data_IF_207646050168
#
_entry.id   IF_207646050168
#
_cell.length_a   1.000
_cell.length_b   1.000
_cell.length_c   1.000
_cell.angle_alpha   90.00
_cell.angle_beta   90.00
_cell.angle_gamma   90.00
#
_symmetry.space_group_name_H-M   'P 1'
#
loop_
_entity.id
_entity.type
_entity.pdbx_description
1 polymer ?
#
# COMPACT_ATOMS: atom_id res chain seq x y z
N UNK A 1 -19.42 -12.94 -13.83
CA UNK A 1 -19.23 -11.82 -13.04
C UNK A 1 -17.90 -11.98 -12.15
N UNK A 2 -17.75 -13.01 -11.86
CA UNK A 2 -16.74 -12.88 -10.67
C UNK A 2 -15.04 -12.22 -11.48
N UNK A 3 -14.67 -12.62 -12.68
CA UNK A 3 -13.41 -11.85 -13.13
C UNK A 3 -13.71 -10.07 -13.27
N UNK A 4 -15.24 -9.98 -13.64
CA UNK A 4 -15.48 -8.59 -14.36
C UNK A 4 -15.32 -7.70 -12.53
N UNK A 5 -15.22 -8.61 -11.52
CA UNK A 5 -15.24 -7.74 -9.99
C UNK A 5 -14.26 -7.47 -10.16
N UNK A 6 -13.31 -8.46 -10.03
CA UNK A 6 -11.79 -8.54 -9.56
C UNK A 6 -11.14 -7.48 -10.57
N UNK A 7 -11.72 -7.37 -11.82
CA UNK A 7 -10.95 -6.19 -12.86
C UNK A 7 -11.20 -4.92 -12.59
N UNK A 8 -12.75 -5.00 -12.12
CA UNK A 8 -13.34 -3.82 -11.72
C UNK A 8 -12.40 -3.02 -10.51
N UNK A 9 -12.14 -3.90 -9.20
CA UNK A 9 -11.32 -3.23 -7.96
C UNK A 9 -10.09 -3.07 -8.62
N UNK A 10 -9.37 -3.60 -9.33
CA UNK A 10 -8.25 -3.45 -9.77
C UNK A 10 -7.78 -2.07 -10.51
N UNK A 11 -9.51 -1.58 -11.56
CA UNK A 11 -8.80 -0.99 -11.90
C UNK A 11 -9.70 0.46 -11.27
N UNK A 12 -10.17 0.33 -10.25
CA UNK A 12 -10.99 1.20 -9.09
C UNK A 12 -9.47 1.54 -7.78
N UNK A 13 -8.51 0.24 -8.06
CA UNK A 13 -7.77 0.82 -7.11
C UNK A 13 -6.55 1.71 -7.79
N UNK A 14 -6.33 1.71 -8.86
CA UNK A 14 -5.15 1.82 -9.76
C UNK A 14 -5.72 3.19 -9.61
N UNK A 15 -7.10 3.83 -10.38
CA UNK A 15 -7.78 4.91 -11.17
C UNK A 15 -8.29 5.74 -9.52
N UNK A 16 -7.86 5.46 -8.42
CA UNK A 16 -8.64 6.38 -7.29
C UNK A 16 -7.52 7.18 -7.08
N UNK A 17 -6.17 6.31 -6.76
CA UNK A 17 -4.63 7.48 -6.19
C UNK A 17 -4.42 8.25 -7.14
N UNK A 18 -4.56 7.81 -8.85
CA UNK A 18 -4.21 8.83 -10.06
C UNK A 18 -5.44 10.27 -9.57
N UNK A 19 -6.66 9.62 -9.25
CA UNK A 19 -7.98 10.65 -9.32
C UNK A 19 -7.79 11.67 -8.11
N UNK A 20 -7.52 11.30 -7.03
CA UNK A 20 -7.38 11.99 -5.88
C UNK A 20 -5.67 12.99 -6.01
N UNK A 21 -4.88 12.73 -6.29
CA UNK A 21 -3.60 12.84 -6.53
C UNK A 21 -2.89 13.61 -8.36
N UNK A 22 -4.26 14.47 -8.66
CA UNK A 22 -4.10 15.31 -9.49
C UNK A 22 -2.92 16.34 -9.54
N UNK A 23 -2.52 16.70 -8.54
CA UNK A 23 -1.71 17.88 -8.42
C UNK A 23 -1.32 17.75 -6.96
N UNK A 24 -0.37 15.97 -6.71
CA UNK A 24 0.60 16.45 -5.14
C UNK A 24 2.10 17.19 -5.62
N UNK A 25 2.16 18.10 -5.06
CA UNK A 25 3.31 18.95 -4.65
C UNK A 25 3.91 18.64 -3.44
N UNK A 26 4.46 18.18 -2.64
CA UNK A 26 4.68 17.14 -2.11
C UNK A 26 5.17 18.61 -0.86
N UNK A 27 4.06 19.01 -0.15
CA UNK A 27 5.04 20.61 0.84
C UNK A 27 6.07 19.71 1.38
N UNK A 28 7.20 19.82 1.73
CA UNK A 28 8.37 19.33 2.64
C UNK A 28 7.78 20.50 3.79
N UNK A 29 7.18 19.78 4.54
CA UNK A 29 6.98 19.95 5.94
C UNK A 29 8.24 19.61 6.70
N UNK A 30 9.62 20.85 7.23
CA UNK A 30 10.41 20.32 7.98
C UNK A 30 11.12 19.50 7.91
N UNK A 31 12.87 19.97 8.24
CA UNK A 31 13.85 18.83 7.87
C UNK A 31 14.02 17.73 8.42
N UNK A 32 13.04 16.59 8.33
CA UNK A 32 12.82 15.76 8.62
C UNK A 32 13.36 14.74 7.69
N UNK A 33 14.12 13.37 8.21
CA UNK A 33 14.64 12.29 7.50
C UNK A 33 13.97 11.83 6.03
N UNK A 34 14.54 12.14 5.19
CA UNK A 34 13.66 11.75 3.68
C UNK A 34 13.51 10.17 3.45
N UNK A 35 12.72 9.47 3.94
CA UNK A 35 12.06 7.86 4.26
C UNK A 35 11.88 8.20 2.33
N UNK A 36 12.42 6.83 1.59
CA UNK A 36 12.30 6.36 0.21
C UNK A 36 11.02 5.93 0.51
N UNK A 37 9.86 6.28 -0.24
CA UNK A 37 8.50 5.50 -0.48
C UNK A 37 8.60 4.58 -0.65
N UNK A 38 9.50 3.97 -2.11
CA UNK A 38 9.22 2.99 -3.16
C UNK A 38 9.07 1.74 -2.63
N UNK A 39 9.74 1.33 -1.30
CA UNK A 39 10.35 0.39 -0.47
C UNK A 39 8.49 -0.25 -0.02
N UNK A 40 7.76 0.62 0.78
CA UNK A 40 6.55 0.12 1.27
C UNK A 40 5.55 -0.04 0.11
N UNK A 41 5.47 1.28 -0.60
CA UNK A 41 4.85 1.07 -2.40
C UNK A 41 4.54 -0.53 -2.80
N UNK A 42 6.06 -1.04 -2.88
CA UNK A 42 6.38 -2.42 -3.63
C UNK A 42 5.92 -2.74 -2.57
N UNK A 43 5.75 -3.38 -1.17
CA UNK A 43 5.53 -4.10 -0.25
C UNK A 43 4.18 -4.30 -0.45
N UNK A 44 2.86 -3.29 -0.08
CA UNK A 44 1.82 -2.87 -0.22
C UNK A 44 0.79 -3.22 -1.36
N UNK A 45 1.50 -3.10 -3.04
CA UNK A 45 1.22 -3.30 -3.70
C UNK A 45 1.75 -4.91 -4.13
N UNK A 46 2.72 -5.58 -3.47
CA UNK A 46 2.67 -6.76 -3.73
C UNK A 46 1.69 -7.37 -2.64
N UNK A 47 1.46 -7.45 -1.14
CA UNK A 47 0.37 -7.96 -0.70
C UNK A 47 -1.34 -7.78 -1.10
N UNK A 48 -1.38 -6.07 -1.97
CA UNK A 48 -2.77 -6.63 -2.35
C UNK A 48 -3.11 -7.05 -3.64
N UNK A 49 -1.72 -7.64 -4.25
CA UNK A 49 -1.95 -8.42 -5.30
C UNK A 49 -1.74 -9.79 -5.23
N UNK A 50 -1.20 -10.36 -4.00
CA UNK A 50 -1.25 -11.81 -3.35
C UNK A 50 -2.82 -12.35 -2.66
N UNK A 51 -3.54 -10.37 -2.05
CA UNK A 51 -4.82 -10.79 -2.03
C UNK A 51 -5.70 -10.94 -2.45
N UNK A 52 -6.01 -10.46 -3.44
CA UNK A 52 -6.31 -10.69 -4.77
C UNK A 52 -6.16 -11.70 -5.44
N UNK A 53 -4.87 -12.48 -5.93
CA UNK A 53 -4.64 -13.61 -6.09
C UNK A 53 -5.34 -15.10 -5.55
N UNK A 54 -5.27 -14.66 -3.82
CA UNK A 54 -6.10 -15.57 -2.88
C UNK A 54 -7.37 -15.70 -3.55
N UNK A 55 -7.97 -14.59 -3.93
CA UNK A 55 -9.84 -14.60 -4.17
C UNK A 55 -10.05 -15.55 -5.32
N UNK A 56 -9.07 -15.11 -5.97
CA UNK A 56 -8.94 -16.13 -7.74
C UNK A 56 -8.86 -17.38 -7.20
N UNK A 57 -8.24 -17.94 -6.57
CA UNK A 57 -7.87 -18.99 -6.55
C UNK A 57 -8.78 -20.06 -4.74
N UNK A 58 -9.71 -19.11 -4.52
CA UNK A 58 -10.42 -19.05 -3.61
C UNK A 58 -9.37 -19.79 -2.14
N UNK A 59 -8.61 -19.22 -2.23
CA UNK A 59 -7.44 -19.37 -0.65
C UNK A 59 -7.46 -18.42 0.02
N UNK A 60 -8.41 -18.80 1.50
CA UNK A 60 -8.36 -18.35 2.67
C UNK A 60 -7.06 -17.58 3.08
N UNK A 61 -6.23 -18.62 3.10
CA UNK A 61 -4.80 -18.65 3.70
C UNK A 61 -3.98 -17.49 2.39
N UNK A 62 -4.10 -17.58 1.64
CA UNK A 62 -3.42 -16.74 0.89
C UNK A 62 -3.89 -15.54 0.90
N UNK A 63 -5.48 -15.02 0.61
CA UNK A 63 -6.17 -13.69 1.39
C UNK A 63 -5.35 -13.16 2.47
N UNK A 64 -5.48 -13.97 3.69
CA UNK A 64 -5.54 -13.85 5.19
C UNK A 64 -3.99 -13.11 4.75
N UNK A 65 -2.84 -14.05 4.12
CA UNK A 65 -1.27 -14.06 4.25
C UNK A 65 -0.93 -12.28 3.16
N UNK A 66 -1.91 -11.98 2.25
CA UNK A 66 -1.89 -10.92 1.47
C UNK A 66 -2.39 -9.64 2.24
N UNK A 67 -3.28 -9.65 2.78
CA UNK A 67 -3.85 -8.88 4.35
C UNK A 67 -2.84 -8.32 4.91
N UNK A 68 -2.21 -9.38 5.83
CA UNK A 68 -1.48 -9.19 6.63
C UNK A 68 0.00 -8.65 5.82
N UNK A 69 0.56 -8.59 4.74
CA UNK A 69 1.26 -7.77 4.20
C UNK A 69 0.93 -6.23 3.87
N UNK A 70 -0.47 -6.16 3.58
CA UNK A 70 -0.53 -4.62 3.07
C UNK A 70 -0.52 -3.98 4.55
N UNK A 71 -1.65 -4.76 5.44
CA UNK A 71 -0.89 -4.12 7.21
C UNK A 71 -0.06 -4.07 7.70
N UNK A 72 1.08 -4.55 7.27
CA UNK A 72 2.87 -4.63 7.81
C UNK A 72 3.50 -3.74 7.12
N UNK A 73 3.41 -3.23 5.63
CA UNK A 73 3.72 -2.29 5.19
C UNK A 73 3.29 -0.87 5.53
N UNK A 74 1.75 -0.56 6.01
CA UNK A 74 1.11 0.64 6.86
C UNK A 74 1.73 0.69 7.93
N UNK A 75 2.12 -0.57 8.96
CA UNK A 75 2.64 -0.25 10.11
C UNK A 75 4.04 0.08 9.95
N UNK A 76 5.32 -0.43 8.91
CA UNK A 76 6.28 -0.07 8.81
C UNK A 76 6.65 1.29 8.70
N UNK A 77 5.68 2.10 8.01
CA UNK A 77 6.23 3.58 7.66
C UNK A 77 6.41 4.29 9.20
N UNK A 78 5.57 4.29 10.38
CA UNK A 78 5.81 5.18 11.73
C UNK A 78 6.76 4.75 12.38
N UNK A 79 7.36 3.05 12.28
CA UNK A 79 8.17 2.62 12.77
C UNK A 79 9.45 3.24 11.93
N UNK A 80 9.53 3.19 10.65
CA UNK A 80 10.81 3.87 10.39
C UNK A 80 10.81 4.96 10.35
N UNK A 81 9.88 6.27 10.35
CA UNK A 81 10.18 7.59 10.69
C UNK A 81 10.42 8.11 12.46
N UNK A 82 10.12 6.95 13.22
CA UNK A 82 10.66 6.50 14.99
C UNK A 82 12.30 6.47 14.69
N UNK A 83 12.15 5.30 13.41
CA UNK A 83 13.79 4.50 14.16
C UNK A 83 14.86 5.68 13.43
N UNK A 84 14.57 6.25 12.43
CA UNK A 84 15.12 7.34 11.48
C UNK A 84 15.33 8.52 12.46
N UNK A 85 14.54 8.72 13.38
CA UNK A 85 14.55 10.05 13.86
C UNK A 85 13.67 10.65 13.61
N UNK A 86 12.92 10.72 12.81
CA UNK A 86 11.48 11.99 12.31
C UNK A 86 10.51 11.88 13.17
N UNK A 87 10.39 11.05 14.28
CA UNK A 87 9.39 10.96 15.20
C UNK A 87 9.68 11.86 16.68
N UNK A 88 10.42 13.02 16.91
CA UNK A 88 11.18 13.76 17.78
C UNK A 88 11.17 14.83 17.47
N UNK A 89 10.11 15.68 17.62
CA UNK A 89 9.94 17.36 17.53
C UNK A 89 8.80 17.41 18.07
#
# INVERSE_FOLDING_TARGET
>A
MRVFLVFLALVAFLAIPAAIIPNYVPERSGGGVDIEPAPFLVMFGFGFLLAVGGHLYKSQFVVGLGIAIVFLALVLIPIALVVSGGGAA
#
